data_IF_994472287524
#
_entry.id   IF_994472287524
#
_cell.length_a   1.000
_cell.length_b   1.000
_cell.length_c   1.000
_cell.angle_alpha   90.00
_cell.angle_beta   90.00
_cell.angle_gamma   90.00
#
_symmetry.space_group_name_H-M   'P 1'
#
loop_
_entity.id
_entity.type
_entity.pdbx_description
1 polymer ?
#
# COMPACT_ATOMS: atom_id res chain seq x y z
N UNK A 1 -16.42 0.75 61.45
CA UNK A 1 -16.57 1.94 60.73
C UNK A 1 -14.96 2.55 60.66
N UNK A 2 -14.92 2.15 59.27
CA UNK A 2 -13.11 2.87 59.01
C UNK A 2 -13.63 3.87 57.99
N UNK A 3 -13.48 4.85 57.81
CA UNK A 3 -13.88 5.84 57.18
C UNK A 3 -12.50 6.63 56.14
N UNK A 4 -11.88 5.89 54.81
CA UNK A 4 -11.28 6.22 54.07
C UNK A 4 -11.32 7.17 53.28
N UNK A 5 -10.75 8.33 53.61
CA UNK A 5 -10.52 9.23 52.99
C UNK A 5 -9.62 9.06 51.67
N UNK A 6 -10.08 8.97 50.43
CA UNK A 6 -8.94 8.54 49.18
C UNK A 6 -8.78 10.21 49.07
N UNK A 7 -7.63 10.51 49.56
CA UNK A 7 -7.10 11.90 48.59
C UNK A 7 -6.15 11.39 47.59
N UNK A 8 -6.77 12.07 46.68
CA UNK A 8 -6.37 11.63 44.92
C UNK A 8 -5.56 12.54 44.88
N UNK A 9 -4.34 12.47 44.46
CA UNK A 9 -3.14 13.05 44.69
C UNK A 9 -3.57 14.19 43.40
N UNK A 10 -3.32 15.57 43.27
CA UNK A 10 -3.51 16.18 42.62
C UNK A 10 -2.89 16.50 41.36
N UNK A 11 -2.06 15.66 41.31
CA UNK A 11 -0.87 15.15 40.15
C UNK A 11 -1.50 14.67 38.73
N UNK A 12 -2.22 14.04 38.39
CA UNK A 12 -3.01 13.21 37.57
C UNK A 12 -3.86 14.60 36.36
N UNK A 13 -4.53 15.68 37.08
CA UNK A 13 -4.92 16.60 36.55
C UNK A 13 -3.95 17.57 35.29
N UNK A 14 -2.78 17.79 36.02
CA UNK A 14 -1.64 18.21 35.31
C UNK A 14 -1.73 17.44 33.95
N UNK A 15 -1.41 15.96 34.13
CA UNK A 15 -0.78 15.59 33.54
C UNK A 15 -2.32 15.04 32.10
N UNK A 16 -3.39 15.42 32.60
CA UNK A 16 -4.26 14.53 31.86
C UNK A 16 -4.70 16.37 30.74
N UNK A 17 -4.30 17.24 31.38
CA UNK A 17 -4.39 18.59 30.58
C UNK A 17 -3.30 18.73 29.70
N UNK A 18 -1.98 18.20 30.00
CA UNK A 18 -1.09 18.10 29.03
C UNK A 18 -1.05 17.07 28.09
N UNK A 19 -1.77 15.93 28.01
CA UNK A 19 -2.17 14.71 26.98
C UNK A 19 -3.57 14.80 26.13
N UNK A 20 -4.35 16.05 26.84
CA UNK A 20 -5.63 16.52 26.22
C UNK A 20 -4.67 17.80 25.48
N UNK A 21 -3.93 18.35 25.70
CA UNK A 21 -3.33 19.86 24.48
C UNK A 21 -1.99 18.79 23.79
N UNK A 22 -1.70 17.24 24.19
CA UNK A 22 -0.81 17.52 23.17
C UNK A 22 -1.59 16.35 22.18
N UNK A 23 -3.08 16.02 22.59
CA UNK A 23 -3.56 15.31 21.23
C UNK A 23 -4.40 16.36 20.83
N UNK A 24 -4.82 17.82 21.13
CA UNK A 24 -5.30 18.82 20.65
C UNK A 24 -4.37 19.02 19.36
N UNK A 25 -3.42 19.38 20.05
CA UNK A 25 -1.85 19.60 19.44
C UNK A 25 -1.27 18.81 18.28
N UNK A 26 -1.97 17.24 18.56
CA UNK A 26 -1.68 16.28 17.09
C UNK A 26 -3.03 16.38 15.98
N UNK A 27 -3.73 16.48 16.80
CA UNK A 27 -5.17 16.92 16.06
C UNK A 27 -4.69 18.12 15.63
N UNK A 28 -4.49 19.01 15.52
CA UNK A 28 -4.38 20.42 14.91
C UNK A 28 -3.01 19.96 13.97
N UNK A 29 -2.30 19.13 14.22
CA UNK A 29 -1.34 19.39 13.23
C UNK A 29 -1.57 18.25 12.06
N UNK A 30 -2.25 17.37 12.51
CA UNK A 30 -3.07 16.70 11.49
C UNK A 30 -4.21 16.86 10.50
N UNK A 31 -5.11 18.08 11.02
CA UNK A 31 -6.07 19.21 10.92
C UNK A 31 -5.13 20.42 9.70
N UNK A 32 -4.66 19.39 8.60
CA UNK A 32 -4.57 20.12 7.67
C UNK A 32 -5.72 21.01 7.02
N UNK A 33 -5.49 22.58 7.63
CA UNK A 33 -5.87 23.94 7.04
C UNK A 33 -5.45 23.44 5.99
N UNK A 34 -6.18 23.25 5.23
CA UNK A 34 -6.05 23.08 3.28
C UNK A 34 -5.02 24.28 2.68
N UNK A 35 -4.13 24.13 2.60
CA UNK A 35 -3.06 25.11 2.56
C UNK A 35 -2.91 25.23 1.20
N UNK A 36 -4.17 25.39 0.62
CA UNK A 36 -4.12 25.82 -0.71
C UNK A 36 -3.53 26.39 -1.09
N UNK A 37 -2.08 25.91 -1.97
CA UNK A 37 -1.35 26.83 -3.12
C UNK A 37 -2.27 27.40 -3.84
N UNK A 38 -2.30 28.44 -3.38
CA UNK A 38 -3.07 29.77 -4.51
C UNK A 38 -2.53 29.58 -5.92
N UNK A 39 -3.58 29.09 -6.83
CA UNK A 39 -3.18 29.80 -8.35
C UNK A 39 -2.39 30.70 -8.19
N UNK A 40 -1.69 31.01 -8.95
CA UNK A 40 -0.65 32.56 -9.15
C UNK A 40 -1.57 33.24 -9.30
N UNK A 41 -1.41 34.51 -9.19
CA UNK A 41 -3.22 35.73 -8.23
C UNK A 41 -2.91 36.13 -10.21
N UNK A 42 -2.63 36.10 -11.21
CA UNK A 42 -2.64 36.19 -12.04
C UNK A 42 -3.72 35.08 -12.94
N UNK A 43 -4.07 33.97 -12.72
CA UNK A 43 -4.88 33.11 -13.08
C UNK A 43 -6.30 33.19 -12.80
N UNK A 44 -6.56 33.31 -11.37
CA UNK A 44 -7.54 33.66 -10.88
C UNK A 44 -8.00 35.13 -11.08
N UNK A 45 -7.62 36.16 -11.73
CA UNK A 45 -7.80 37.00 -12.70
C UNK A 45 -8.36 37.20 -13.77
N UNK A 46 -7.21 36.42 -14.76
CA UNK A 46 -7.55 35.93 -15.51
C UNK A 46 -9.45 34.96 -15.99
N UNK A 47 -9.72 34.21 -15.10
CA UNK A 47 -10.43 32.84 -14.59
C UNK A 47 -11.57 33.99 -14.23
N UNK A 48 -11.77 34.88 -13.63
CA UNK A 48 -12.95 35.74 -12.92
C UNK A 48 -12.86 36.75 -14.41
N UNK A 49 -12.10 37.70 -14.74
CA UNK A 49 -12.26 38.17 -16.30
C UNK A 49 -13.44 37.45 -17.19
N UNK A 50 -13.28 36.07 -16.78
CA UNK A 50 -13.64 35.30 -18.25
C UNK A 50 -14.65 34.62 -17.45
N UNK A 51 -14.73 35.16 -16.27
CA UNK A 51 -16.86 34.56 -15.50
C UNK A 51 -16.51 32.75 -15.64
N UNK A 52 -15.35 32.36 -15.01
CA UNK A 52 -15.68 30.83 -15.13
C UNK A 52 -15.28 30.51 -13.64
N UNK A 53 -16.08 29.33 -13.04
CA UNK A 53 -16.65 29.23 -11.84
C UNK A 53 -15.33 28.88 -11.04
N UNK A 54 -14.92 29.13 -10.03
CA UNK A 54 -13.99 28.90 -9.13
C UNK A 54 -13.42 27.10 -8.95
N UNK A 55 -14.92 26.60 -9.17
CA UNK A 55 -14.90 24.76 -8.86
C UNK A 55 -14.05 24.67 -10.09
N UNK A 56 -14.07 25.27 -11.36
CA UNK A 56 -13.47 24.37 -12.43
C UNK A 56 -11.87 24.51 -12.40
N UNK A 57 -11.26 25.71 -11.74
CA UNK A 57 -9.78 25.92 -11.43
C UNK A 57 -9.01 25.06 -11.26
N UNK A 58 -7.78 24.93 -11.78
CA UNK A 58 -6.98 23.99 -12.10
C UNK A 58 -5.95 23.89 -10.36
N UNK A 59 -5.86 23.23 -9.38
CA UNK A 59 -5.45 23.21 -7.72
C UNK A 59 -4.05 23.00 -8.04
N UNK A 60 -3.23 22.21 -8.54
CA UNK A 60 -1.98 21.46 -9.15
C UNK A 60 -1.35 22.35 -9.91
N UNK A 61 -0.23 22.21 -9.86
CA UNK A 61 0.52 22.41 -11.15
C UNK A 61 1.66 21.36 -11.54
N UNK A 62 1.98 21.54 -12.95
CA UNK A 62 3.30 20.55 -13.21
C UNK A 62 4.39 20.83 -13.16
N UNK A 63 5.82 20.28 -13.07
CA UNK A 63 6.85 21.34 -13.28
C UNK A 63 7.06 22.22 -14.30
N UNK A 64 6.42 22.06 -15.33
CA UNK A 64 6.33 23.18 -16.44
C UNK A 64 5.34 24.28 -16.14
N UNK A 65 4.54 24.34 -15.67
CA UNK A 65 3.85 25.83 -14.77
C UNK A 65 2.35 25.18 -15.16
N UNK A 66 2.20 24.02 -15.95
CA UNK A 66 0.53 23.87 -16.27
C UNK A 66 -0.17 23.63 -15.21
N UNK A 67 -1.22 24.07 -15.04
CA UNK A 67 -1.97 23.80 -14.14
C UNK A 67 -2.71 22.71 -13.82
N UNK A 68 -3.46 21.37 -13.68
CA UNK A 68 -4.51 21.05 -13.95
C UNK A 68 -5.36 20.39 -12.47
N UNK A 69 -6.20 20.16 -12.86
CA UNK A 69 -7.64 19.51 -11.39
C UNK A 69 -7.17 18.08 -11.07
N UNK A 70 -7.26 17.78 -9.92
CA UNK A 70 -7.45 16.71 -9.14
C UNK A 70 -8.47 15.91 -9.66
N UNK A 71 -8.16 14.73 -9.89
CA UNK A 71 -9.16 13.35 -10.71
C UNK A 71 -10.05 13.14 -9.48
N UNK A 72 -11.54 13.45 -9.65
CA UNK A 72 -12.23 12.61 -9.00
C UNK A 72 -12.34 11.04 -8.50
N UNK A 73 -13.52 10.94 -7.74
CA UNK A 73 -12.81 9.29 -7.21
C UNK A 73 -14.03 8.57 -8.47
N UNK A 74 -14.95 9.22 -9.30
CA UNK A 74 -15.82 8.49 -9.81
C UNK A 74 -15.24 8.34 -11.17
N UNK A 75 -14.23 9.77 -11.90
CA UNK A 75 -13.65 9.64 -12.61
C UNK A 75 -12.35 8.59 -12.90
N UNK A 76 -11.53 8.07 -11.74
CA UNK A 76 -10.63 7.68 -11.24
C UNK A 76 -10.96 6.26 -11.85
N UNK A 77 -12.30 5.42 -11.32
CA UNK A 77 -12.71 3.75 -11.45
C UNK A 77 -12.92 4.10 -13.09
N UNK A 78 -13.65 5.30 -13.67
CA UNK A 78 -13.92 5.57 -15.40
C UNK A 78 -12.33 4.99 -16.12
N UNK A 79 -11.64 5.93 -15.78
CA UNK A 79 -10.14 5.94 -15.78
C UNK A 79 -9.51 4.13 -15.91
N UNK A 80 -9.80 3.60 -15.02
CA UNK A 80 -9.57 2.24 -14.63
C UNK A 80 -9.86 1.47 -15.42
N UNK A 81 -11.24 1.19 -15.79
CA UNK A 81 -11.68 0.89 -16.95
C UNK A 81 -12.23 1.38 -18.34
N UNK A 82 -11.27 2.34 -18.55
CA UNK A 82 -10.74 2.65 -19.74
C UNK A 82 -10.19 2.22 -20.56
N UNK A 83 -10.18 1.84 -22.03
CA UNK A 83 -9.37 1.73 -22.95
C UNK A 83 -7.87 1.79 -23.09
N UNK A 84 -7.98 2.97 -22.79
CA UNK A 84 -6.83 4.11 -22.87
C UNK A 84 -5.97 3.58 -21.34
N UNK A 85 -6.50 2.98 -20.13
CA UNK A 85 -5.47 2.54 -19.16
C UNK A 85 -4.97 1.29 -19.46
N UNK A 86 -5.81 0.59 -20.04
CA UNK A 86 -5.63 -1.07 -20.35
C UNK A 86 -4.74 -0.69 -21.76
N UNK A 87 -4.56 0.07 -22.55
CA UNK A 87 -3.83 0.41 -23.83
C UNK A 87 -1.91 0.57 -23.59
N UNK A 88 -2.28 1.70 -22.57
CA UNK A 88 -1.15 2.17 -21.58
C UNK A 88 -0.07 1.20 -21.09
N UNK A 89 -0.57 0.14 -20.26
CA UNK A 89 -0.54 -0.52 -19.55
C UNK A 89 -0.28 -1.62 -19.82
N UNK A 90 -1.23 -2.08 -20.97
CA UNK A 90 -0.95 -3.43 -21.49
C UNK A 90 -1.42 -4.40 -20.08
N UNK A 91 -2.36 -4.77 -19.59
CA UNK A 91 -2.55 -5.85 -18.60
C UNK A 91 -0.76 -6.08 -17.47
N UNK A 92 -0.36 -4.91 -17.65
CA UNK A 92 0.81 -4.85 -16.49
C UNK A 92 0.59 -3.88 -15.25
N UNK A 93 0.54 -4.29 -13.96
CA UNK A 93 0.75 -3.37 -13.09
C UNK A 93 1.31 -1.82 -13.16
N UNK A 94 0.92 -0.45 -12.73
CA UNK A 94 1.39 0.55 -13.11
C UNK A 94 2.66 0.72 -12.72
N UNK A 95 3.70 0.19 -11.89
CA UNK A 95 4.68 0.58 -11.83
C UNK A 95 5.81 -0.50 -12.85
N UNK A 96 5.18 -1.32 -13.44
CA UNK A 96 6.10 -2.14 -14.47
C UNK A 96 7.00 -1.53 -15.29
N UNK A 97 6.55 -0.25 -15.76
CA UNK A 97 7.39 0.38 -17.12
C UNK A 97 8.10 1.34 -16.51
N UNK A 98 7.99 1.77 -15.22
CA UNK A 98 8.64 2.40 -14.38
C UNK A 98 10.30 2.10 -14.05
N UNK A 99 10.78 3.00 -14.43
CA UNK A 99 12.58 3.01 -14.03
C UNK A 99 13.01 4.52 -13.84
N UNK A 100 13.61 4.57 -12.33
CA UNK A 100 14.14 5.55 -11.40
C UNK A 100 15.71 5.83 -12.35
N UNK A 101 16.03 6.72 -12.19
CA UNK A 101 17.40 7.42 -12.31
C UNK A 101 18.72 7.24 -11.64
N UNK A 102 19.49 6.71 -11.18
CA UNK A 102 20.44 6.87 -10.04
C UNK A 102 21.62 6.66 -10.79
N UNK A 103 22.40 7.19 -9.66
CA UNK A 103 24.06 6.73 -9.91
C UNK A 103 24.66 5.36 -10.00
N UNK A 104 25.35 4.57 -10.74
CA UNK A 104 26.25 3.71 -10.51
C UNK A 104 24.68 2.17 -10.65
N UNK A 105 25.27 0.91 -10.42
CA UNK A 105 24.20 -0.34 -10.27
C UNK A 105 23.23 -0.81 -9.27
N UNK A 106 23.36 0.12 -7.91
CA UNK A 106 22.54 -0.41 -7.46
C UNK A 106 21.59 0.88 -6.77
N UNK A 107 20.47 0.73 -6.52
CA UNK A 107 19.38 2.20 -6.41
C UNK A 107 19.97 1.89 -4.62
N UNK A 108 19.89 3.55 -4.04
CA UNK A 108 19.93 4.07 -3.22
C UNK A 108 19.35 3.47 -2.02
N UNK A 109 19.62 3.06 -0.78
CA UNK A 109 18.48 2.14 0.15
C UNK A 109 17.64 2.58 0.55
N UNK A 110 17.04 4.36 0.30
CA UNK A 110 16.03 4.70 0.78
C UNK A 110 15.33 5.63 -0.67
N UNK A 111 13.92 5.54 -0.68
CA UNK A 111 13.50 6.44 -1.89
C UNK A 111 13.58 8.26 -1.80
N UNK A 112 13.57 8.65 -2.42
CA UNK A 112 13.48 10.03 -2.85
C UNK A 112 11.89 10.75 -1.62
N UNK A 113 12.17 11.48 -0.73
CA UNK A 113 11.24 11.70 -0.12
C UNK A 113 9.91 12.04 -0.17
N UNK A 114 9.77 12.55 -1.64
CA UNK A 114 8.37 13.37 -2.20
C UNK A 114 8.75 13.57 -3.76
N UNK A 115 7.78 13.18 -4.85
CA UNK A 115 8.36 13.82 -6.17
C UNK A 115 7.22 15.50 -6.05
N UNK A 116 6.34 15.62 -5.47
CA UNK A 116 5.45 16.59 -5.10
C UNK A 116 5.84 17.44 -3.97
N UNK A 117 5.97 18.68 -3.85
CA UNK A 117 5.96 19.75 -3.09
C UNK A 117 5.03 21.01 -3.65
N UNK A 118 4.09 21.44 -2.71
CA UNK A 118 3.40 22.22 -2.31
C UNK A 118 2.18 21.92 -3.96
N UNK A 119 2.04 21.00 -3.95
CA UNK A 119 1.47 20.64 -5.13
C UNK A 119 1.70 20.27 -6.54
N UNK A 120 2.88 20.70 -6.61
CA UNK A 120 4.02 20.96 -7.81
C UNK A 120 4.65 19.93 -8.13
N UNK A 121 5.47 19.35 -9.23
CA UNK A 121 6.04 18.24 -9.52
C UNK A 121 6.98 19.08 -9.75
N UNK A 122 8.39 18.63 -8.53
CA UNK A 122 9.86 19.00 -8.58
C UNK A 122 10.25 18.07 -9.34
N UNK A 123 10.15 17.21 -9.77
CA UNK A 123 10.74 16.22 -10.26
C UNK A 123 11.04 15.81 -11.57
N UNK A 124 11.57 15.76 -12.76
CA UNK A 124 11.56 15.48 -14.25
C UNK A 124 11.37 13.98 -14.11
N UNK A 125 11.51 13.04 -13.91
CA UNK A 125 10.97 11.90 -13.30
C UNK A 125 10.30 11.10 -12.34
N UNK A 126 8.80 12.05 -12.25
CA UNK A 126 7.96 11.67 -11.20
C UNK A 126 7.50 10.19 -10.92
N UNK A 127 6.93 9.74 -9.84
CA UNK A 127 6.66 7.99 -9.36
C UNK A 127 5.64 8.09 -10.18
N UNK A 128 5.45 6.38 -10.47
CA UNK A 128 4.18 5.71 -11.30
C UNK A 128 2.72 6.47 -10.85
N UNK A 129 2.63 6.77 -9.47
CA UNK A 129 1.77 7.14 -9.06
C UNK A 129 1.43 8.69 -8.95
N UNK A 130 2.13 9.29 -8.63
CA UNK A 130 2.88 10.78 -9.01
C UNK A 130 2.81 11.28 -10.63
N UNK A 131 2.91 10.18 -11.19
CA UNK A 131 3.30 11.08 -13.01
C UNK A 131 1.66 11.09 -13.45
N UNK A 132 0.68 10.14 -12.97
CA UNK A 132 -0.83 9.89 -13.52
C UNK A 132 -1.66 10.07 -12.22
N UNK A 133 -2.47 10.93 -12.34
CA UNK A 133 -3.43 11.84 -11.69
C UNK A 133 -4.60 10.96 -11.25
N UNK A 134 -4.80 10.13 -12.26
CA UNK A 134 -6.16 9.48 -12.33
C UNK A 134 -6.02 7.67 -11.50
N UNK A 135 -4.91 8.03 -11.10
CA UNK A 135 -5.12 6.58 -10.33
C UNK A 135 -5.07 6.72 -8.86
N UNK A 136 -6.39 5.87 -8.41
CA UNK A 136 -6.97 6.04 -7.24
C UNK A 136 -6.95 4.14 -5.96
N UNK A 137 -7.39 4.07 -5.16
CA UNK A 137 -7.52 3.04 -4.24
C UNK A 137 -7.84 2.15 -4.98
N UNK A 138 -8.12 1.74 -6.06
CA UNK A 138 -8.38 0.39 -7.17
C UNK A 138 -7.94 -0.24 -6.96
N UNK A 139 -6.26 0.63 -7.23
CA UNK A 139 -5.22 0.01 -7.57
C UNK A 139 -4.83 -1.06 -6.45
N UNK A 140 -4.82 -0.86 -5.27
CA UNK A 140 -3.92 -1.23 -4.11
C UNK A 140 -3.47 -2.60 -4.26
N UNK A 141 -4.35 -3.89 -5.05
CA UNK A 141 -3.75 -4.85 -5.17
C UNK A 141 -2.33 -5.44 -6.44
N UNK A 142 -2.53 -3.88 -6.99
CA UNK A 142 -1.21 -4.14 -7.89
C UNK A 142 0.10 -3.53 -7.18
N UNK A 143 -0.13 -3.51 -5.93
CA UNK A 143 1.27 -2.99 -5.13
C UNK A 143 1.15 -4.35 -3.90
N UNK A 144 0.61 -5.36 -4.16
CA UNK A 144 1.06 -6.31 -3.07
C UNK A 144 1.29 -7.60 -3.92
N UNK A 145 2.36 -8.14 -3.20
CA UNK A 145 2.86 -9.16 -4.19
C UNK A 145 1.69 -10.86 -3.77
N UNK A 146 1.57 -11.16 -5.32
CA UNK A 146 0.29 -12.14 -5.55
C UNK A 146 0.37 -13.30 -4.59
N UNK A 147 1.30 -13.91 -4.29
CA UNK A 147 1.27 -15.16 -3.92
C UNK A 147 1.26 -14.50 -1.75
N UNK A 148 2.14 -14.16 -1.59
CA UNK A 148 2.04 -13.61 -0.11
C UNK A 148 1.01 -12.01 0.81
N UNK A 149 0.52 -11.62 -0.04
CA UNK A 149 -0.54 -10.50 -0.11
C UNK A 149 0.75 -9.11 0.92
N UNK A 150 2.38 -9.73 0.46
CA UNK A 150 2.87 -8.23 1.33
C UNK A 150 2.88 -7.14 0.56
N UNK A 151 3.50 -5.95 0.92
CA UNK A 151 3.09 -4.72 0.15
C UNK A 151 4.50 -4.89 -0.21
N UNK A 152 4.61 -4.18 -1.69
CA UNK A 152 6.04 -4.27 -2.29
C UNK A 152 6.92 -3.21 -1.86
N UNK A 153 7.86 -3.19 -1.61
CA UNK A 153 9.10 -2.30 -1.43
C UNK A 153 9.01 -1.17 -2.34
N UNK A 154 9.26 0.22 -1.94
CA UNK A 154 9.76 1.13 -2.99
C UNK A 154 11.08 0.94 -3.82
N UNK A 155 11.53 0.45 -3.65
CA UNK A 155 12.55 -0.50 -4.40
C UNK A 155 12.10 -1.38 -6.31
N UNK A 156 11.02 -1.47 -5.29
CA UNK A 156 10.39 -2.51 -7.13
C UNK A 156 9.29 -2.04 -7.39
N UNK A 157 8.45 -1.13 -6.63
CA UNK A 157 7.08 -0.26 -7.53
C UNK A 157 8.14 1.22 -7.58
N UNK A 158 9.36 1.52 -7.64
CA UNK A 158 9.85 3.36 -7.80
C UNK A 158 8.88 4.41 -7.05
N UNK A 159 8.11 3.96 -6.31
CA UNK A 159 7.36 5.08 -5.27
C UNK A 159 8.57 5.68 -4.63
N UNK A 160 7.93 7.71 -4.44
CA UNK A 160 8.57 8.23 -3.04
C UNK A 160 8.12 7.95 -1.79
N UNK A 161 8.52 8.27 -0.91
CA UNK A 161 8.46 7.74 0.71
C UNK A 161 7.05 8.45 0.65
N UNK A 162 6.62 9.49 0.57
CA UNK A 162 5.19 9.79 0.79
C UNK A 162 4.05 9.20 0.66
N UNK A 163 4.54 8.73 -0.80
CA UNK A 163 3.62 7.90 -1.18
C UNK A 163 3.12 6.02 -0.74
N UNK A 164 4.54 5.61 -0.56
CA UNK A 164 4.68 4.68 0.17
C UNK A 164 4.00 4.61 1.35
N UNK A 165 4.20 5.96 2.11
CA UNK A 165 3.34 5.50 3.23
C UNK A 165 1.90 5.61 3.78
N UNK A 166 1.50 6.65 2.48
CA UNK A 166 0.09 6.31 2.01
C UNK A 166 -0.38 5.32 1.70
N UNK A 167 0.29 4.63 0.62
CA UNK A 167 -0.17 3.50 0.37
C UNK A 167 -0.23 2.03 1.64
N UNK A 168 0.47 2.41 2.36
CA UNK A 168 0.65 1.57 3.72
C UNK A 168 -0.23 1.46 4.58
N UNK A 169 -0.89 3.38 5.05
CA UNK A 169 -2.13 3.57 5.60
C UNK A 169 -3.03 2.62 5.05
N UNK A 170 -3.46 2.98 3.59
CA UNK A 170 -4.48 2.92 2.50
C UNK A 170 -4.90 1.35 2.46
N UNK A 171 -3.87 0.62 2.69
CA UNK A 171 -3.58 -0.80 2.52
C UNK A 171 -4.30 -1.49 3.77
N UNK A 172 -3.33 -0.93 4.98
CA UNK A 172 -3.87 -1.15 6.44
C UNK A 172 -5.40 -0.78 6.56
N UNK A 173 -6.03 0.44 6.16
CA UNK A 173 -7.70 0.72 6.36
C UNK A 173 -8.35 -0.62 5.68
N UNK A 174 -7.92 -0.63 4.03
CA UNK A 174 -9.09 -1.67 3.54
C UNK A 174 -8.69 -2.82 4.00
N UNK A 175 -7.37 -3.45 4.34
CA UNK A 175 -7.59 -4.76 5.34
C UNK A 175 -8.14 -4.62 6.95
N UNK A 176 -8.05 -3.84 7.38
CA UNK A 176 -9.40 -3.10 8.61
C UNK A 176 -10.94 -3.42 7.83
N UNK A 177 -11.12 -3.03 6.96
CA UNK A 177 -12.42 -2.40 6.07
C UNK A 177 -12.77 -4.39 5.74
N UNK A 178 -11.96 -5.08 5.37
CA UNK A 178 -12.12 -6.59 4.91
C UNK A 178 -12.33 -6.47 3.25
N UNK A 179 -11.63 -4.98 2.63
CA UNK A 179 -11.73 -5.33 1.34
C UNK A 179 -10.85 -5.97 0.35
N UNK A 180 -9.38 -6.32 1.22
CA UNK A 180 -8.03 -6.59 0.86
C UNK A 180 -8.17 -7.92 1.83
N UNK A 181 -7.69 -8.97 0.78
CA UNK A 181 -7.57 -10.38 1.28
C UNK A 181 -6.09 -10.58 2.06
N UNK A 182 -5.63 -10.91 3.41
CA UNK A 182 -4.45 -10.52 3.69
C UNK A 182 -4.32 -12.25 4.87
N UNK A 183 -3.09 -12.49 4.93
CA UNK A 183 -2.92 -13.76 5.80
C UNK A 183 -2.88 -13.46 7.28
N UNK A 184 -4.10 -14.18 7.86
CA UNK A 184 -4.19 -13.88 9.03
C UNK A 184 -3.76 -15.15 9.67
N UNK A 185 -2.99 -15.24 10.93
CA UNK A 185 -2.66 -16.47 11.81
C UNK A 185 -3.48 -17.05 12.24
N UNK A 186 -3.98 -18.42 12.45
CA UNK A 186 -4.50 -19.00 13.52
C UNK A 186 -3.82 -19.01 14.52
N UNK A 187 -4.10 -18.86 15.65
CA UNK A 187 -4.06 -19.17 16.92
C UNK A 187 -4.05 -20.23 17.55
N UNK A 188 -3.77 -21.29 17.86
CA UNK A 188 -4.60 -22.49 18.60
C UNK A 188 -4.13 -22.52 20.07
N UNK A 189 -4.78 -22.35 20.88
CA UNK A 189 -5.14 -22.53 22.55
C UNK A 189 -5.15 -24.08 22.67
N UNK A 190 -4.91 -23.83 24.04
CA UNK A 190 -5.11 -25.34 25.07
C UNK A 190 -6.38 -24.61 25.87
N UNK A 191 -7.69 -25.42 25.41
CA UNK A 191 -9.02 -24.99 26.24
C UNK A 191 -8.65 -25.35 27.73
N UNK A 192 -7.51 -26.36 28.09
CA UNK A 192 -7.51 -26.78 29.09
C UNK A 192 -7.12 -25.77 30.99
N UNK A 193 -6.28 -24.83 30.16
CA UNK A 193 -5.73 -23.48 30.89
C UNK A 193 -6.49 -22.88 31.00
N UNK A 194 -7.89 -22.51 30.30
CA UNK A 194 -8.71 -20.85 30.42
C UNK A 194 -10.33 -22.03 31.33
N UNK A 195 -10.36 -23.30 30.72
CA UNK A 195 -11.68 -23.76 31.04
C UNK A 195 -11.84 -25.18 31.80
N UNK A 196 -10.58 -25.01 32.91
CA UNK A 196 -10.35 -26.79 33.58
C UNK A 196 -11.73 -26.67 34.79
N UNK A 197 -11.77 -25.05 35.40
CA UNK A 197 -12.72 -25.07 36.60
C UNK A 197 -14.02 -25.29 36.07
N UNK A 198 -14.62 -24.93 34.71
CA UNK A 198 -15.82 -24.51 34.49
C UNK A 198 -16.26 -25.75 33.56
N UNK A 199 -15.24 -26.26 32.73
CA UNK A 199 -15.97 -27.45 32.28
C UNK A 199 -15.92 -28.74 32.43
N UNK A 200 -16.56 -29.66 31.77
CA UNK A 200 -16.34 -30.73 32.00
C UNK A 200 -15.49 -31.69 31.71
N UNK A 201 -14.24 -32.89 31.71
CA UNK A 201 -13.17 -33.22 31.50
C UNK A 201 -13.20 -33.85 30.30
N UNK A 202 -14.41 -34.46 29.71
CA UNK A 202 -15.11 -34.86 28.51
C UNK A 202 -15.50 -33.97 27.35
N UNK A 203 -16.03 -32.69 27.82
CA UNK A 203 -16.13 -31.31 26.73
C UNK A 203 -14.96 -30.94 26.22
N UNK A 204 -13.75 -30.65 27.32
CA UNK A 204 -12.45 -30.25 27.15
C UNK A 204 -11.73 -30.99 26.06
N UNK A 205 -11.82 -32.34 26.05
CA UNK A 205 -11.28 -33.69 25.39
C UNK A 205 -11.62 -33.53 23.98
N UNK A 206 -12.95 -32.88 23.41
CA UNK A 206 -13.69 -32.98 22.27
C UNK A 206 -13.46 -31.72 21.85
N UNK A 207 -13.06 -30.27 22.82
CA UNK A 207 -12.50 -29.52 22.40
C UNK A 207 -10.79 -29.56 21.89
N UNK A 208 -10.41 -30.39 22.40
CA UNK A 208 -9.09 -30.73 22.13
C UNK A 208 -8.50 -31.77 21.11
N UNK A 209 -9.88 -32.10 20.63
CA UNK A 209 -10.06 -33.38 19.88
C UNK A 209 -8.94 -32.94 18.07
N UNK A 210 -9.14 -31.62 18.07
CA UNK A 210 -8.72 -30.73 16.78
C UNK A 210 -7.57 -30.66 16.78
N UNK A 211 -6.35 -30.76 18.04
CA UNK A 211 -5.59 -30.17 18.30
C UNK A 211 -4.28 -31.20 18.29
N UNK A 212 -3.26 -31.30 18.19
CA UNK A 212 -1.90 -31.83 18.33
C UNK A 212 -0.84 -31.11 18.53
N UNK A 213 -0.49 -31.43 20.02
CA UNK A 213 0.79 -31.16 20.40
C UNK A 213 2.10 -31.68 19.40
N UNK A 214 2.89 -30.78 18.76
CA UNK A 214 3.45 -30.78 17.78
C UNK A 214 4.67 -31.42 18.75
N UNK A 215 5.48 -32.67 17.98
CA UNK A 215 6.93 -33.44 18.52
C UNK A 215 8.07 -32.54 18.69
N UNK A 216 8.04 -31.34 18.39
CA UNK A 216 9.25 -30.75 18.72
C UNK A 216 9.54 -29.90 20.28
N UNK A 217 10.44 -29.62 20.73
CA UNK A 217 10.67 -29.00 22.22
C UNK A 217 10.04 -27.53 21.84
N UNK A 218 9.16 -27.50 21.82
CA UNK A 218 8.50 -26.13 21.86
C UNK A 218 6.79 -26.46 22.65
N UNK A 219 6.26 -27.40 22.33
CA UNK A 219 5.22 -27.70 23.05
C UNK A 219 3.93 -26.95 21.59
N UNK A 220 4.42 -26.52 21.01
CA UNK A 220 3.44 -25.68 19.42
C UNK A 220 2.51 -26.86 19.30
N UNK A 221 1.26 -26.12 19.39
CA UNK A 221 -0.06 -26.93 19.17
C UNK A 221 -0.05 -26.40 17.39
N UNK A 222 -0.28 -27.82 16.66
CA UNK A 222 -0.65 -27.70 15.40
C UNK A 222 -2.21 -28.70 15.00
N UNK A 223 -2.62 -28.04 14.16
CA UNK A 223 -4.25 -28.22 13.76
C UNK A 223 -3.81 -29.89 13.06
N UNK A 224 -4.77 -30.91 13.47
CA UNK A 224 -4.72 -32.21 12.84
C UNK A 224 -5.31 -31.63 11.48
N UNK A 225 -4.54 -31.99 10.29
CA UNK A 225 -4.48 -31.57 8.88
C UNK A 225 -6.41 -32.10 8.17
N UNK A 226 -6.58 -32.56 9.06
CA UNK A 226 -8.40 -32.66 8.68
C UNK A 226 -9.37 -31.55 9.03
N UNK A 227 -9.21 -30.48 9.69
CA UNK A 227 -9.66 -29.69 10.77
C UNK A 227 -10.54 -28.59 9.61
N UNK A 228 -9.34 -27.90 9.36
CA UNK A 228 -9.69 -27.07 7.83
C UNK A 228 -11.20 -27.71 6.44
N UNK A 229 -10.35 -28.82 6.46
CA UNK A 229 -10.87 -29.70 5.08
C UNK A 229 -12.69 -30.07 5.72
N UNK A 230 -12.78 -30.65 7.10
CA UNK A 230 -13.90 -31.13 7.85
C UNK A 230 -14.58 -29.67 7.81
N UNK A 231 -14.15 -28.52 8.58
CA UNK A 231 -15.34 -27.60 8.42
C UNK A 231 -15.53 -26.95 7.08
N UNK A 232 -15.13 -26.72 6.07
CA UNK A 232 -15.67 -26.83 4.71
C UNK A 232 -16.08 -27.56 4.12
N UNK A 233 -16.31 -28.87 4.21
CA UNK A 233 -17.04 -29.40 3.83
C UNK A 233 -18.10 -29.80 4.88
N UNK A 234 -18.47 -29.17 6.18
CA UNK A 234 -19.52 -28.57 6.87
C UNK A 234 -20.04 -27.56 6.59
N UNK A 235 -19.74 -26.85 5.89
CA UNK A 235 -20.21 -25.24 5.38
C UNK A 235 -21.52 -25.82 4.53
N UNK A 236 -20.49 -26.88 3.54
CA UNK A 236 -20.85 -27.38 1.96
C UNK A 236 -22.14 -28.12 2.46
N UNK A 237 -22.34 -28.64 3.79
CA UNK A 237 -23.75 -29.61 4.05
C UNK A 237 -24.74 -28.89 4.79
N UNK A 238 -24.63 -27.37 5.14
CA UNK A 238 -25.47 -26.61 5.66
C UNK A 238 -27.11 -26.65 4.97
N UNK A 239 -27.76 -26.56 5.55
CA UNK A 239 -29.15 -26.43 5.17
C UNK A 239 -29.46 -25.20 4.25
N UNK A 240 -29.98 -25.46 2.91
CA UNK A 240 -30.25 -24.33 1.99
C UNK A 240 -30.30 -22.91 2.60
N UNK A 241 -30.98 -23.27 3.70
CA UNK A 241 -32.01 -21.85 4.59
C UNK A 241 -30.79 -20.85 5.54
N UNK A 242 -29.72 -21.77 5.53
CA UNK A 242 -28.71 -21.05 6.49
C UNK A 242 -27.32 -20.83 5.63
N UNK A 243 -27.16 -21.58 4.47
CA UNK A 243 -26.50 -21.04 3.18
C UNK A 243 -26.80 -19.56 2.80
N UNK A 244 -28.01 -19.51 1.98
CA UNK A 244 -28.50 -18.45 1.75
C UNK A 244 -28.37 -17.05 2.67
N UNK A 245 -28.79 -17.61 3.99
CA UNK A 245 -28.43 -16.57 4.90
C UNK A 245 -27.22 -15.93 5.22
N UNK A 246 -26.15 -16.58 5.23
CA UNK A 246 -24.75 -16.29 5.34
C UNK A 246 -24.36 -15.69 3.58
N UNK A 247 -24.73 -16.23 3.09
CA UNK A 247 -24.25 -15.30 0.96
C UNK A 247 -25.38 -14.22 1.41
N UNK A 248 -26.37 -14.05 2.18
CA UNK A 248 -26.83 -12.40 2.16
C UNK A 248 -26.18 -11.39 3.02
N UNK A 249 -25.86 -12.57 3.86
CA UNK A 249 -25.15 -11.45 5.14
C UNK A 249 -23.65 -10.77 4.49
N UNK A 250 -23.98 -9.81 4.28
CA UNK A 250 -22.22 -8.46 3.72
C UNK A 250 -21.67 -8.34 5.07
N UNK A 251 -21.95 -8.75 6.20
CA UNK A 251 -20.96 -8.70 7.88
C UNK A 251 -19.35 -9.44 8.02
N UNK A 252 -19.92 -10.83 6.87
CA UNK A 252 -18.76 -11.53 7.36
C UNK A 252 -17.97 -12.03 6.01
N UNK A 253 -16.88 -11.66 5.80
CA UNK A 253 -15.93 -11.44 4.47
C UNK A 253 -15.84 -13.07 4.13
N UNK A 254 -16.79 -13.56 3.41
CA UNK A 254 -16.31 -14.76 2.44
C UNK A 254 -14.98 -15.19 2.88
N UNK A 255 -14.80 -16.33 3.60
CA UNK A 255 -13.25 -16.75 3.27
C UNK A 255 -13.54 -18.09 2.17
N UNK A 256 -12.97 -17.34 0.75
CA UNK A 256 -12.91 -18.11 -0.32
C UNK A 256 -11.79 -18.84 0.11
N UNK A 257 -11.21 -20.49 -0.11
CA UNK A 257 -10.62 -21.17 -0.35
C UNK A 257 -10.19 -20.93 -1.50
N UNK A 258 -9.14 -20.20 -1.90
CA UNK A 258 -8.10 -19.66 -2.72
C UNK A 258 -7.11 -20.97 -2.97
N UNK A 259 -7.47 -22.26 -3.86
CA UNK A 259 -6.45 -22.62 -4.69
C UNK A 259 -5.57 -22.10 -5.34
N UNK A 260 -4.35 -21.98 -4.38
CA UNK A 260 -3.32 -20.76 -4.94
C UNK A 260 -2.83 -21.90 -6.13
N UNK A 261 -3.60 -21.55 -7.30
CA UNK A 261 -2.75 -21.75 -8.46
C UNK A 261 -1.75 -20.59 -8.85
N UNK A 262 -0.08 -20.86 -8.34
CA UNK A 262 0.92 -19.84 -8.30
C UNK A 262 0.33 -18.74 -9.67
N UNK A 263 0.40 -17.66 -9.58
CA UNK A 263 0.00 -16.99 -11.12
C UNK A 263 1.02 -17.08 -11.83
N UNK A 264 1.17 -17.73 -13.08
CA UNK A 264 2.61 -17.81 -13.72
C UNK A 264 2.74 -16.28 -13.85
N UNK A 265 3.59 -15.60 -13.06
CA UNK A 265 3.48 -14.32 -13.17
C UNK A 265 5.49 -14.88 -13.46
N UNK A 266 5.90 -14.89 -14.63
CA UNK A 266 6.96 -14.58 -15.18
C UNK A 266 7.33 -13.05 -15.08
N UNK A 267 7.17 -12.30 -14.07
CA UNK A 267 7.59 -10.75 -14.20
C UNK A 267 9.58 -10.81 -14.07
N UNK A 268 10.02 -11.31 -15.35
CA UNK A 268 10.71 -11.19 -15.82
C UNK A 268 11.24 -9.55 -16.36
N UNK A 269 11.59 -8.77 -15.62
CA UNK A 269 11.85 -7.63 -16.21
C UNK A 269 12.66 -7.69 -17.57
N UNK A 270 12.31 -6.63 -18.69
CA UNK A 270 13.19 -6.32 -19.73
C UNK A 270 14.14 -6.23 -19.03
N UNK A 271 15.41 -7.50 -19.56
CA UNK A 271 17.04 -7.29 -19.60
C UNK A 271 17.76 -6.23 -20.51
N UNK A 272 18.11 -5.60 -19.73
CA UNK A 272 18.72 -4.12 -21.05
C UNK A 272 20.22 -4.83 -20.83
N UNK A 273 20.64 -4.71 -21.89
CA UNK A 273 22.03 -4.92 -22.85
C UNK A 273 23.00 -4.25 -21.20
N UNK A 274 24.14 -4.75 -21.38
CA UNK A 274 24.91 -4.72 -20.29
C UNK A 274 25.77 -3.20 -20.52
N UNK A 275 25.08 -2.08 -19.74
CA UNK A 275 25.27 -0.94 -19.61
C UNK A 275 26.71 -0.46 -19.53
N UNK A 276 27.72 -1.09 -19.04
CA UNK A 276 28.93 -1.00 -18.50
C UNK A 276 30.08 -1.36 -20.09
N UNK A 277 29.16 -2.54 -20.72
CA UNK A 277 29.88 -3.04 -22.20
C UNK A 277 29.55 -1.81 -23.17
N UNK A 278 28.38 -0.54 -22.99
CA UNK A 278 27.70 0.38 -23.44
C UNK A 278 29.02 1.51 -23.08
N UNK A 279 29.57 2.11 -21.87
CA UNK A 279 29.77 2.67 -21.19
C UNK A 279 31.67 2.96 -21.68
N UNK A 280 31.48 1.56 -21.68
CA UNK A 280 33.14 1.19 -22.50
C UNK A 280 33.50 1.10 -24.00
N UNK A 281 32.57 1.07 -24.50
CA UNK A 281 32.74 1.00 -25.93
C UNK A 281 32.63 2.64 -26.56
N UNK A 282 31.55 3.38 -26.02
CA UNK A 282 31.61 5.05 -25.81
C UNK A 282 33.16 5.44 -25.70
N UNK A 283 33.36 4.75 -24.42
CA UNK A 283 35.12 5.84 -24.33
C UNK A 283 36.19 4.80 -24.90
N UNK A 284 36.01 3.73 -25.66
CA UNK A 284 36.84 3.46 -27.02
C UNK A 284 37.02 3.68 -28.06
N UNK A 285 35.51 4.66 -28.62
CA UNK A 285 35.38 5.32 -29.37
C UNK A 285 35.72 6.56 -29.28
N UNK A 286 35.47 7.16 -28.44
CA UNK A 286 36.23 8.82 -28.32
C UNK A 286 37.96 8.85 -28.16
N UNK A 287 38.16 7.86 -27.63
CA UNK A 287 39.85 7.72 -28.06
C UNK A 287 40.25 7.48 -29.29
N UNK A 288 39.65 6.74 -29.83
CA UNK A 288 39.75 6.35 -31.21
C UNK A 288 39.46 7.67 -32.26
N UNK A 289 38.81 8.38 -31.69
CA UNK A 289 38.48 10.16 -32.46
C UNK A 289 39.55 11.09 -31.72
N UNK A 290 40.09 10.63 -30.73
CA UNK A 290 41.30 11.57 -30.44
C UNK A 290 42.23 11.31 -31.19
N UNK A 291 42.63 10.07 -31.06
CA UNK A 291 43.47 9.30 -32.09
C UNK A 291 43.62 10.13 -33.82
N UNK A 292 42.95 9.94 -34.06
CA UNK A 292 42.19 10.46 -35.73
C UNK A 292 42.59 11.71 -35.65
N UNK A 293 42.16 12.53 -34.95
CA UNK A 293 42.30 13.78 -34.61
C UNK A 293 43.61 14.79 -34.52
N UNK A 294 44.49 13.81 -33.36
CA UNK A 294 45.79 13.90 -33.45
C UNK A 294 46.29 13.76 -35.10
N UNK A 295 46.36 12.43 -35.62
CA UNK A 295 47.02 12.40 -37.23
C UNK A 295 46.78 13.51 -37.78
N UNK A 296 45.54 14.33 -37.99
CA UNK A 296 45.00 15.10 -38.91
C UNK A 296 46.06 16.43 -38.65
N UNK A 297 46.26 16.21 -37.66
CA UNK A 297 47.17 17.60 -37.11
C UNK A 297 49.07 17.91 -37.44
N UNK A 298 49.47 16.86 -37.84
CA UNK A 298 50.73 16.18 -37.79
C UNK A 298 50.52 16.49 -39.68
N UNK A 299 50.14 16.76 -40.06
CA UNK A 299 50.23 17.25 -42.22
C UNK A 299 50.87 18.84 -41.90
#
# INVERSE_FOLDING_TARGET
>A
MYKLRSVIAFSTLSNYQRCKNALEFILRSFSSTKNFVEPTAVAYRAAMMQGIPLEELPMRVNFRGKPYKPVTLEESIQYLSSPEYQELYRGKPVWFYFRRNYKGHFPPKYPRKSCTRAHKLITSNPCPICRDEYLNVGLLKQFLHPLSADILEPKVTGLCGVQHKSLLLAIEMARDMGTIQMRLPFRLFDYSEYYGDVMRPEELRQLASHVVKSSGSGGQLEPLDDIYRKAARSLANLPASITSLLHQSVVIPHIEEVAAEPPTAEIERPKIPNRYQMEETYRKLLLRRKRAKSILLYD
#
